data_IF_523583904144
#
_entry.id   IF_523583904144
#
_cell.length_a   1.000
_cell.length_b   1.000
_cell.length_c   1.000
_cell.angle_alpha   90.00
_cell.angle_beta   90.00
_cell.angle_gamma   90.00
#
_symmetry.space_group_name_H-M   'P 1'
#
loop_
_entity.id
_entity.type
_entity.pdbx_description
1 polymer ?
#
# COMPACT_ATOMS: atom_id res chain seq x y z
N UNK A 1 -34.74 14.38 -24.61
CA UNK A 1 -36.06 14.09 -22.91
C UNK A 1 -35.60 12.60 -22.09
N UNK A 2 -35.15 12.70 -20.94
CA UNK A 2 -34.87 12.02 -19.74
C UNK A 2 -35.16 10.68 -19.70
N UNK A 3 -33.69 9.93 -19.10
CA UNK A 3 -34.12 8.83 -18.51
C UNK A 3 -32.86 9.10 -17.04
N UNK A 4 -33.18 10.19 -16.24
CA UNK A 4 -32.82 9.80 -15.27
C UNK A 4 -33.58 9.58 -14.10
N UNK A 5 -33.47 7.94 -13.49
CA UNK A 5 -34.29 7.63 -12.18
C UNK A 5 -34.45 6.27 -12.12
N UNK A 6 -33.42 5.75 -11.48
CA UNK A 6 -33.33 4.31 -10.90
C UNK A 6 -32.01 3.97 -9.82
N UNK A 7 -31.12 4.73 -9.89
CA UNK A 7 -30.13 4.53 -8.98
C UNK A 7 -30.10 4.76 -7.26
N UNK A 8 -31.41 5.84 -6.36
CA UNK A 8 -31.29 6.24 -5.71
C UNK A 8 -32.48 5.60 -4.53
N UNK A 9 -33.14 4.72 -5.17
CA UNK A 9 -34.10 3.39 -4.23
C UNK A 9 -33.13 2.42 -3.98
N UNK A 10 -31.49 1.69 -4.46
CA UNK A 10 -31.14 0.77 -3.85
C UNK A 10 -29.81 0.75 -2.94
N UNK A 11 -29.57 2.64 -3.06
CA UNK A 11 -28.38 2.79 -1.96
C UNK A 11 -29.71 3.15 -0.76
N UNK A 12 -30.42 3.56 -0.80
CA UNK A 12 -31.34 3.62 0.76
C UNK A 12 -31.67 2.32 1.07
N UNK A 13 -32.16 1.22 0.44
CA UNK A 13 -32.36 0.21 0.90
C UNK A 13 -31.13 -0.44 1.63
N UNK A 14 -29.87 -0.52 1.13
CA UNK A 14 -28.48 -1.14 2.16
C UNK A 14 -28.57 0.16 3.74
N UNK A 15 -28.21 1.23 3.28
CA UNK A 15 -28.51 2.06 4.20
C UNK A 15 -29.50 1.62 5.75
N UNK A 16 -30.31 1.27 4.74
CA UNK A 16 -31.45 0.88 6.05
C UNK A 16 -31.48 -0.68 6.51
N UNK A 17 -30.61 -1.38 5.70
CA UNK A 17 -30.45 -2.78 6.07
C UNK A 17 -28.94 -2.23 7.02
N UNK A 18 -28.33 -1.92 6.88
CA UNK A 18 -26.98 -1.43 8.04
C UNK A 18 -27.88 -0.94 9.40
N UNK A 19 -28.55 -0.13 9.18
CA UNK A 19 -29.17 0.75 10.20
C UNK A 19 -30.02 0.00 10.90
N UNK A 20 -30.85 -1.22 10.48
CA UNK A 20 -31.94 -2.22 10.87
C UNK A 20 -30.50 -3.48 12.13
N UNK A 21 -29.23 -3.52 11.19
CA UNK A 21 -28.05 -4.06 11.85
C UNK A 21 -27.49 -3.75 13.20
N UNK A 22 -27.42 -2.50 13.04
CA UNK A 22 -26.69 -1.65 14.35
C UNK A 22 -27.71 -1.19 15.55
N UNK A 23 -29.42 -1.56 15.67
CA UNK A 23 -30.22 -1.35 16.50
C UNK A 23 -30.41 -2.58 17.43
N UNK A 24 -30.20 -4.17 17.07
CA UNK A 24 -29.94 -5.06 17.85
C UNK A 24 -29.10 -5.77 18.68
N UNK A 25 -27.77 -4.54 18.95
CA UNK A 25 -27.11 -5.57 19.32
C UNK A 25 -27.19 -5.09 21.53
N UNK A 26 -27.12 -6.02 21.96
CA UNK A 26 -26.86 -5.94 23.86
C UNK A 26 -26.13 -4.83 24.21
N UNK A 27 -27.02 -3.82 24.90
CA UNK A 27 -25.34 -3.07 25.56
C UNK A 27 -24.81 -3.61 26.78
N UNK A 28 -23.83 -4.24 26.79
CA UNK A 28 -22.72 -4.62 27.56
C UNK A 28 -21.93 -3.77 27.81
N UNK A 29 -21.29 -3.23 28.91
CA UNK A 29 -20.63 -2.49 29.57
C UNK A 29 -19.32 -2.58 28.60
N UNK A 30 -19.12 -1.30 27.97
CA UNK A 30 -17.67 -1.70 27.31
C UNK A 30 -16.81 -0.53 28.32
N UNK A 31 -15.34 -0.75 28.73
CA UNK A 31 -14.40 0.19 28.84
C UNK A 31 -14.35 1.03 28.00
N UNK A 32 -15.31 2.62 28.34
CA UNK A 32 -14.83 3.25 27.00
C UNK A 32 -13.49 3.83 26.88
N UNK A 33 -13.02 3.33 25.32
CA UNK A 33 -11.94 3.44 24.75
C UNK A 33 -12.14 4.90 24.03
N UNK A 34 -10.53 5.47 24.58
CA UNK A 34 -10.62 7.03 24.61
C UNK A 34 -9.51 7.19 23.76
N UNK A 35 -9.94 8.09 22.91
CA UNK A 35 -9.35 8.85 21.50
C UNK A 35 -8.01 8.69 21.84
N UNK A 36 -6.98 8.26 20.70
CA UNK A 36 -5.69 7.84 20.65
C UNK A 36 -4.89 8.79 19.99
N UNK A 37 -4.04 9.41 20.23
CA UNK A 37 -3.20 10.25 19.20
C UNK A 37 -1.35 9.74 19.41
N UNK A 38 -1.14 9.95 18.07
CA UNK A 38 0.44 9.58 17.25
C UNK A 38 0.85 10.60 16.49
N UNK A 39 1.95 10.57 16.41
CA UNK A 39 3.21 11.16 15.54
C UNK A 39 3.90 9.96 15.51
N UNK A 40 4.61 10.41 14.19
CA UNK A 40 5.38 9.41 13.23
C UNK A 40 6.64 10.70 12.65
N UNK A 41 7.58 11.17 12.96
CA UNK A 41 8.77 11.95 11.85
C UNK A 41 9.47 10.59 11.33
N UNK A 42 9.61 10.52 10.39
CA UNK A 42 10.75 10.39 9.11
C UNK A 42 11.34 11.48 8.23
N UNK A 43 12.74 11.22 8.91
CA UNK A 43 13.47 12.06 7.91
C UNK A 43 14.64 10.89 7.26
N UNK A 44 15.21 11.27 6.24
CA UNK A 44 16.06 10.96 5.59
C UNK A 44 17.33 11.65 4.45
N UNK A 45 18.28 11.08 4.52
CA UNK A 45 19.20 11.37 3.84
C UNK A 45 19.50 10.51 2.84
N UNK A 46 19.40 10.60 1.39
CA UNK A 46 19.46 9.87 0.08
C UNK A 46 20.71 10.69 -0.72
N UNK A 47 21.64 9.73 -0.89
CA UNK A 47 22.98 10.23 -1.28
C UNK A 47 22.87 10.19 -3.18
N UNK A 48 21.75 9.39 -3.41
CA UNK A 48 21.31 9.52 -5.32
C UNK A 48 19.56 9.19 -5.34
N UNK A 49 19.38 9.92 -5.83
CA UNK A 49 17.70 9.35 -5.90
C UNK A 49 17.94 7.83 -7.23
N UNK A 50 16.76 7.49 -7.19
CA UNK A 50 16.59 6.01 -7.98
C UNK A 50 15.65 6.30 -8.99
N UNK A 51 15.77 5.06 -9.76
CA UNK A 51 14.22 4.97 -10.83
C UNK A 51 13.61 4.25 -10.30
N UNK A 52 12.22 4.87 -10.32
CA UNK A 52 11.04 4.92 -9.85
C UNK A 52 11.26 4.75 -8.15
N UNK A 53 11.77 5.66 -7.57
CA UNK A 53 12.38 6.10 -6.12
C UNK A 53 11.18 6.70 -5.01
N UNK A 54 10.83 6.71 -4.54
CA UNK A 54 9.87 7.24 -3.31
C UNK A 54 10.82 8.95 -2.60
N UNK A 55 12.31 8.82 -2.77
CA UNK A 55 12.87 9.82 -1.92
C UNK A 55 13.95 10.38 -3.05
N UNK A 56 13.91 11.73 -3.08
CA UNK A 56 14.90 12.41 -3.55
C UNK A 56 16.60 12.53 -3.12
N UNK A 57 17.57 12.85 -3.83
CA UNK A 57 18.54 13.50 -3.65
C UNK A 57 18.80 14.28 -1.90
N UNK A 58 19.43 13.98 -1.16
CA UNK A 58 20.04 14.85 0.12
C UNK A 58 18.94 14.28 1.08
N UNK A 59 18.47 15.89 2.31
CA UNK A 59 17.89 15.70 3.00
C UNK A 59 16.42 15.72 2.95
N UNK A 60 15.52 14.91 3.83
CA UNK A 60 14.41 15.53 3.44
C UNK A 60 13.50 14.83 4.89
N UNK A 61 12.46 15.63 4.24
CA UNK A 61 11.13 14.54 5.43
C UNK A 61 10.45 13.47 4.67
N UNK A 62 10.36 12.21 4.86
CA UNK A 62 9.79 11.31 4.83
C UNK A 62 8.49 11.25 4.83
N UNK A 63 7.59 10.09 4.69
CA UNK A 63 6.10 9.83 5.59
C UNK A 63 6.45 9.94 7.03
N UNK A 64 5.90 11.54 7.30
CA UNK A 64 5.91 11.78 8.52
C UNK A 64 3.70 11.61 8.72
N UNK A 65 3.94 11.34 9.71
CA UNK A 65 2.49 11.30 10.02
C UNK A 65 1.74 12.32 11.51
N UNK A 66 0.79 12.19 11.65
CA UNK A 66 -0.03 12.57 12.74
C UNK A 66 -1.15 11.99 12.42
N UNK A 67 -1.96 11.16 13.83
CA UNK A 67 -2.89 10.22 13.74
C UNK A 67 -3.91 10.35 14.59
N UNK A 68 -4.90 10.47 14.69
CA UNK A 68 -6.37 10.53 15.66
C UNK A 68 -6.89 9.33 15.85
N UNK A 69 -7.05 8.55 16.24
CA UNK A 69 -8.31 7.35 16.28
C UNK A 69 -9.04 7.01 17.15
N UNK A 70 -10.19 6.49 17.42
CA UNK A 70 -11.01 6.40 19.01
C UNK A 70 -12.53 5.96 18.46
N UNK A 71 -13.41 5.43 19.50
CA UNK A 71 -14.46 5.17 19.47
C UNK A 71 -15.32 6.47 18.80
N UNK A 72 -16.10 6.07 17.81
CA UNK A 72 -17.35 6.96 17.47
C UNK A 72 -18.75 6.13 18.28
N UNK A 73 -19.06 6.51 18.97
CA UNK A 73 -20.15 5.79 19.69
C UNK A 73 -19.98 4.17 20.01
N UNK A 74 -20.69 3.87 20.56
CA UNK A 74 -20.65 1.87 20.64
C UNK A 74 -20.07 1.16 19.66
N UNK A 75 -20.33 1.77 17.77
CA UNK A 75 -21.02 0.58 17.08
C UNK A 75 -19.65 0.79 16.28
N UNK A 76 -18.69 1.89 16.12
CA UNK A 76 -17.85 2.20 15.06
C UNK A 76 -16.46 2.67 15.81
N UNK A 77 -15.82 2.33 15.21
CA UNK A 77 -14.16 3.18 15.65
C UNK A 77 -13.95 4.43 14.11
N UNK A 78 -13.43 5.54 14.55
CA UNK A 78 -12.86 6.35 13.37
C UNK A 78 -11.05 6.42 13.52
N UNK A 79 -10.92 6.79 12.68
CA UNK A 79 -9.36 7.45 12.25
C UNK A 79 -8.65 8.31 11.34
N UNK A 80 -8.30 9.32 11.75
CA UNK A 80 -7.93 10.37 10.51
C UNK A 80 -6.20 10.30 10.57
N UNK A 81 -6.02 10.15 9.78
CA UNK A 81 -4.26 10.08 9.27
C UNK A 81 -3.72 11.35 8.70
N UNK A 82 -2.96 12.54 8.68
CA UNK A 82 -2.26 13.15 8.22
C UNK A 82 -0.82 13.34 8.22
N UNK A 83 -0.70 13.28 6.60
CA UNK A 83 0.69 12.37 6.10
C UNK A 83 1.76 13.99 6.08
N UNK A 84 2.60 14.31 6.09
CA UNK A 84 3.47 15.23 5.87
C UNK A 84 4.77 14.54 5.26
N UNK A 85 5.09 15.03 4.15
CA UNK A 85 6.71 14.37 2.89
C UNK A 85 7.12 15.55 2.22
N UNK A 86 8.28 15.57 2.08
CA UNK A 86 8.80 16.38 0.79
C UNK A 86 9.25 15.80 -0.20
N UNK A 87 8.63 16.62 -1.29
CA UNK A 87 9.24 16.12 -2.50
C UNK A 87 9.67 17.08 -3.66
N UNK A 88 10.57 17.45 -4.00
CA UNK A 88 11.27 18.16 -4.97
C UNK A 88 11.55 19.64 -4.19
N UNK A 89 12.16 19.38 -2.92
CA UNK A 89 12.24 20.90 -2.15
C UNK A 89 10.85 21.18 -1.21
N UNK A 90 10.04 20.72 -1.63
CA UNK A 90 8.72 21.59 -1.19
C UNK A 90 7.74 20.43 -0.13
N UNK A 91 7.19 21.26 0.75
CA UNK A 91 6.46 20.40 1.56
C UNK A 91 4.94 20.13 1.03
N UNK A 92 4.80 19.13 1.00
CA UNK A 92 3.38 18.27 0.48
C UNK A 92 2.30 17.43 1.93
N UNK A 93 1.28 17.61 1.61
CA UNK A 93 0.42 17.89 2.68
C UNK A 93 -0.49 16.62 2.64
N UNK A 94 -0.98 15.82 2.86
CA UNK A 94 -1.88 14.95 2.66
C UNK A 94 -2.93 14.17 4.01
N UNK A 95 -4.36 14.15 3.67
CA UNK A 95 -4.93 13.41 4.21
C UNK A 95 -5.10 11.68 3.97
N UNK A 96 -4.15 10.68 4.43
CA UNK A 96 -3.91 9.73 3.82
C UNK A 96 -4.93 8.33 4.26
N UNK A 97 -5.84 8.56 5.15
CA UNK A 97 -6.30 7.99 6.21
C UNK A 97 -7.79 8.93 6.89
N UNK A 98 -9.08 8.88 6.45
CA UNK A 98 -10.43 8.98 6.42
C UNK A 98 -11.47 8.44 7.21
N UNK A 99 -11.46 7.37 8.46
CA UNK A 99 -12.31 6.71 7.91
C UNK A 99 -13.14 6.06 9.00
N UNK A 100 -14.46 5.38 8.75
CA UNK A 100 -15.22 4.72 9.97
C UNK A 100 -15.35 3.55 9.34
N UNK A 101 -14.82 2.57 11.04
CA UNK A 101 -15.23 0.85 10.89
C UNK A 101 -16.07 0.63 11.85
N UNK A 102 -16.89 -0.55 11.79
CA UNK A 102 -17.89 -1.07 12.66
C UNK A 102 -16.99 -2.16 13.29
N UNK A 103 -17.42 -1.96 14.39
CA UNK A 103 -17.09 -2.71 15.81
C UNK A 103 -17.63 -4.16 16.11
N UNK A 104 -18.90 -4.16 15.59
CA UNK A 104 -19.55 -5.16 16.09
C UNK A 104 -20.95 -5.50 14.67
N UNK A 105 -19.96 -6.37 14.12
CA UNK A 105 -21.34 -6.74 12.70
C UNK A 105 -21.11 -8.25 13.57
N UNK A 106 -22.68 -9.10 12.88
CA UNK A 106 -22.62 -10.72 13.35
C UNK A 106 -21.54 -11.35 12.69
N UNK A 107 -21.37 -12.30 12.73
CA UNK A 107 -20.48 -13.63 12.21
C UNK A 107 -19.44 -13.16 11.79
N UNK A 108 -18.86 -12.42 11.95
CA UNK A 108 -17.21 -12.30 11.65
C UNK A 108 -16.97 -11.64 10.84
N UNK A 109 -18.04 -10.41 10.38
CA UNK A 109 -18.09 -9.31 9.43
C UNK A 109 -17.70 -8.05 9.84
N UNK A 110 -16.61 -7.42 9.25
CA UNK A 110 -16.49 -6.12 9.26
C UNK A 110 -16.39 -5.29 8.38
N UNK A 111 -17.04 -3.72 8.65
CA UNK A 111 -17.24 -2.92 7.09
C UNK A 111 -16.45 -1.67 7.69
N UNK A 112 -15.87 -0.65 6.49
CA UNK A 112 -15.38 0.68 6.72
C UNK A 112 -15.60 1.04 5.27
N UNK A 113 -15.54 2.64 6.13
CA UNK A 113 -15.96 3.41 4.59
C UNK A 113 -14.94 4.72 4.65
N UNK A 114 -14.86 4.94 4.39
CA UNK A 114 -13.85 6.36 3.85
C UNK A 114 -12.77 6.18 3.42
N UNK A 115 -11.95 7.10 3.62
CA UNK A 115 -10.19 6.77 2.69
C UNK A 115 -9.53 6.13 3.50
N UNK A 116 -9.16 5.25 3.13
CA UNK A 116 -7.83 3.73 3.58
C UNK A 116 -7.50 3.04 2.61
N UNK A 117 -5.96 2.56 3.11
CA UNK A 117 -4.69 2.20 2.62
C UNK A 117 -6.06 0.79 2.17
N UNK A 118 -5.68 0.11 0.77
CA UNK A 118 -6.39 -1.11 0.47
C UNK A 118 -5.49 -2.24 1.00
N UNK A 119 -5.92 -3.29 1.10
CA UNK A 119 -5.58 -4.41 1.96
C UNK A 119 -4.73 -5.55 0.95
N UNK A 120 -4.45 -5.17 -0.50
CA UNK A 120 -3.93 -6.11 -1.04
C UNK A 120 -2.60 -6.20 -0.70
N UNK A 121 -1.87 -6.96 -0.85
CA UNK A 121 -0.70 -7.82 -0.57
C UNK A 121 -0.40 -7.76 0.73
N UNK A 122 0.87 -7.78 1.52
CA UNK A 122 0.89 -7.47 2.87
C UNK A 122 1.42 -6.40 3.03
N UNK A 123 2.43 -5.41 2.24
CA UNK A 123 3.15 -3.95 2.56
C UNK A 123 1.73 -2.90 2.14
N UNK A 124 1.02 -2.86 1.50
CA UNK A 124 0.40 -1.96 1.40
C UNK A 124 -0.72 -1.23 2.60
N UNK A 125 -0.93 -2.36 3.23
CA UNK A 125 -2.15 -2.00 4.55
C UNK A 125 -1.13 -1.41 5.74
N UNK A 126 0.30 -1.25 5.87
CA UNK A 126 0.85 -0.79 6.67
C UNK A 126 1.55 0.69 6.18
N UNK A 127 1.80 1.76 7.01
CA UNK A 127 2.37 2.84 7.04
C UNK A 127 3.79 2.16 6.58
N UNK A 128 3.99 3.35 5.66
CA UNK A 128 6.17 3.29 4.78
C UNK A 128 7.03 3.33 5.75
N UNK A 129 6.97 4.24 7.26
CA UNK A 129 7.98 4.25 8.02
C UNK A 129 8.16 3.24 9.29
N UNK A 130 6.94 1.83 8.65
CA UNK A 130 6.95 0.86 9.71
C UNK A 130 7.84 0.00 8.91
N UNK A 131 7.86 0.34 7.25
CA UNK A 131 8.10 -0.90 6.71
C UNK A 131 9.72 -1.33 7.27
N UNK A 132 10.42 -2.67 6.57
CA UNK A 132 11.43 -2.73 7.08
C UNK A 132 12.75 -2.02 6.74
N UNK A 133 12.74 -1.87 4.96
CA UNK A 133 13.47 -1.13 4.14
C UNK A 133 12.93 0.22 3.97
N UNK A 134 14.17 1.13 3.92
CA UNK A 134 14.03 3.03 3.84
C UNK A 134 12.72 2.97 2.29
N UNK A 135 13.14 2.18 1.53
CA UNK A 135 12.03 2.09 -0.01
C UNK A 135 11.33 1.07 -0.10
N UNK A 136 10.34 1.31 -0.50
CA UNK A 136 9.02 -0.14 -0.63
C UNK A 136 9.92 -1.24 -1.98
N UNK A 137 9.93 -2.18 -1.86
CA UNK A 137 9.62 -2.94 -3.30
C UNK A 137 9.39 -2.43 -4.37
N UNK A 138 10.06 -2.30 -5.42
CA UNK A 138 10.19 -2.35 -6.90
C UNK A 138 8.35 -2.67 -7.55
N UNK A 139 7.89 -3.61 -7.00
CA UNK A 139 6.45 -3.78 -7.23
C UNK A 139 5.19 -2.71 -6.46
N UNK A 140 5.79 -1.99 -5.07
CA UNK A 140 4.88 -0.96 -5.03
C UNK A 140 5.06 0.28 -5.84
N UNK A 141 6.10 0.51 -5.68
CA UNK A 141 6.46 2.28 -6.27
C UNK A 141 6.22 1.98 -8.01
N UNK A 142 6.15 0.82 -8.70
CA UNK A 142 5.52 0.72 -10.11
C UNK A 142 4.33 1.10 -9.81
N UNK A 143 3.65 -0.14 -9.33
CA UNK A 143 2.34 -0.35 -9.58
C UNK A 143 1.20 0.31 -8.53
N UNK A 144 1.43 0.68 -7.65
CA UNK A 144 0.82 1.13 -6.60
C UNK A 144 1.23 3.01 -5.81
N UNK A 145 2.43 3.58 -6.55
CA UNK A 145 2.50 5.10 -6.23
C UNK A 145 3.20 5.00 -4.79
N UNK A 146 4.00 3.50 -4.48
CA UNK A 146 4.54 2.78 -3.18
C UNK A 146 3.53 2.90 -2.00
N UNK A 147 2.59 2.88 -1.77
CA UNK A 147 1.32 3.19 -0.90
C UNK A 147 -0.14 3.40 -1.37
N UNK A 148 -0.88 2.63 -2.10
CA UNK A 148 -2.12 3.12 -2.52
C UNK A 148 -3.11 2.85 -1.52
N UNK A 149 -3.61 4.52 -1.13
CA UNK A 149 -5.09 4.27 -0.25
C UNK A 149 -6.28 5.28 -1.34
N UNK A 150 -7.30 5.26 -1.19
CA UNK A 150 -8.01 5.63 -2.11
C UNK A 150 -9.47 5.93 -1.07
N UNK A 151 -10.35 6.83 -1.15
CA UNK A 151 -11.88 6.57 -0.96
C UNK A 151 -13.04 5.87 -1.43
N UNK A 152 -13.59 4.99 -0.56
CA UNK A 152 -14.09 3.24 -0.86
C UNK A 152 -15.17 2.75 0.17
N UNK A 153 -15.37 1.56 0.20
CA UNK A 153 -16.07 0.84 1.09
C UNK A 153 -15.12 -0.61 1.47
N UNK A 154 -15.01 -1.27 2.56
CA UNK A 154 -14.72 -2.31 2.84
C UNK A 154 -15.33 -3.31 2.90
N UNK A 155 -15.96 -4.66 2.74
CA UNK A 155 -16.07 -5.46 3.57
C UNK A 155 -15.16 -7.08 4.21
N UNK A 156 -14.84 -7.17 5.40
CA UNK A 156 -14.25 -8.37 5.25
C UNK A 156 -14.72 -9.05 6.34
N UNK A 157 -14.81 -10.60 6.05
CA UNK A 157 -14.90 -11.27 6.58
C UNK A 157 -14.21 -12.70 7.02
N UNK A 158 -13.77 -12.52 8.61
CA UNK A 158 -12.94 -13.85 9.48
C UNK A 158 -13.40 -15.16 9.72
N UNK A 159 -12.98 -16.05 9.20
CA UNK A 159 -13.67 -17.38 9.34
C UNK A 159 -13.72 -17.95 10.90
N UNK A 160 -14.72 -18.20 11.06
CA UNK A 160 -14.17 -19.50 12.64
C UNK A 160 -13.46 -20.61 12.55
N UNK A 161 -12.20 -20.38 12.04
CA UNK A 161 -11.71 -21.54 11.60
C UNK A 161 -10.62 -21.60 12.96
N UNK A 162 -9.45 -22.97 12.89
CA UNK A 162 -8.47 -23.30 13.83
C UNK A 162 -7.46 -22.32 13.08
N UNK A 163 -6.92 -21.65 12.22
CA UNK A 163 -6.57 -21.09 11.17
C UNK A 163 -7.45 -19.78 11.14
N UNK A 164 -5.81 -19.08 10.78
CA UNK A 164 -6.45 -17.61 10.53
C UNK A 164 -6.41 -17.51 9.07
N UNK A 165 -7.96 -17.29 8.83
CA UNK A 165 -8.69 -17.45 7.17
C UNK A 165 -9.75 -15.69 7.16
N UNK A 166 -9.29 -14.60 6.58
CA UNK A 166 -9.62 -13.68 6.08
C UNK A 166 -10.32 -13.55 4.52
N UNK A 167 -11.61 -13.18 4.39
CA UNK A 167 -12.10 -12.78 2.95
C UNK A 167 -12.81 -11.24 3.08
N UNK A 168 -12.08 -10.86 2.05
CA UNK A 168 -12.15 -8.90 1.87
C UNK A 168 -12.81 -8.49 0.22
N UNK A 169 -13.12 -8.04 -0.11
CA UNK A 169 -13.81 -7.03 -0.76
C UNK A 169 -13.77 -5.90 -0.65
N UNK A 170 -13.36 -4.72 -1.81
CA UNK A 170 -13.10 -3.30 -2.00
C UNK A 170 -14.09 -2.27 -2.72
N UNK A 171 -14.44 -1.60 -2.61
CA UNK A 171 -14.30 -1.09 -3.74
C UNK A 171 -14.29 0.33 -3.89
N UNK A 172 -13.60 0.90 -4.26
CA UNK A 172 -13.03 2.52 -4.79
C UNK A 172 -13.07 3.26 -5.47
N UNK A 173 -13.05 4.62 -5.54
CA UNK A 173 -13.09 5.94 -6.79
C UNK A 173 -11.79 5.25 -7.79
N UNK A 174 -10.84 4.85 -7.37
CA UNK A 174 -9.67 4.45 -8.71
C UNK A 174 -8.88 5.89 -8.46
N UNK A 175 -9.26 7.01 -8.00
CA UNK A 175 -8.77 8.56 -8.84
C UNK A 175 -7.40 8.42 -7.97
N UNK A 176 -6.92 8.21 -7.10
CA UNK A 176 -5.54 8.29 -6.69
C UNK A 176 -4.61 7.09 -7.13
N UNK A 177 -5.20 5.56 -7.30
CA UNK A 177 -4.28 4.61 -8.04
C UNK A 177 -3.68 5.33 -9.75
N UNK A 178 -5.05 5.70 -10.66
CA UNK A 178 -4.51 6.15 -11.43
C UNK A 178 -5.33 7.40 -12.09
N UNK A 179 -4.49 8.47 -11.64
CA UNK A 179 -4.70 9.81 -11.74
C UNK A 179 -5.09 10.46 -13.24
N UNK A 180 -4.38 10.01 -13.89
CA UNK A 180 -4.59 10.31 -15.45
C UNK A 180 -5.47 9.83 -16.36
N UNK A 181 -6.83 9.73 -16.17
CA UNK A 181 -8.12 8.73 -16.91
C UNK A 181 -8.69 9.38 -17.71
N UNK A 182 -9.23 9.56 -18.75
CA UNK A 182 -10.48 9.70 -19.27
C UNK A 182 -11.52 9.16 -18.49
N UNK A 183 -12.91 10.19 -18.50
CA UNK A 183 -14.06 9.88 -17.91
C UNK A 183 -13.94 8.38 -17.36
N UNK A 184 -14.41 8.23 -16.18
CA UNK A 184 -14.62 6.66 -15.25
C UNK A 184 -15.50 6.08 -16.02
N UNK A 185 -15.56 4.51 -16.88
CA UNK A 185 -16.17 3.98 -17.33
C UNK A 185 -17.03 2.96 -16.71
N UNK A 186 -17.11 3.70 -15.29
CA UNK A 186 -18.13 3.05 -14.27
C UNK A 186 -17.70 3.61 -12.68
N UNK A 187 -18.59 3.19 -12.08
CA UNK A 187 -18.53 3.11 -10.67
C UNK A 187 -19.12 1.82 -10.08
N UNK A 188 -18.35 0.97 -9.02
CA UNK A 188 -16.73 1.99 -8.75
C UNK A 188 -15.68 1.71 -9.83
N UNK A 189 -14.66 2.87 -9.80
CA UNK A 189 -13.53 2.53 -10.31
C UNK A 189 -12.47 1.31 -10.38
N UNK A 190 -12.55 1.40 -9.24
CA UNK A 190 -11.69 -0.01 -8.88
C UNK A 190 -12.11 -0.90 -7.84
N UNK A 191 -12.14 -2.04 -8.31
CA UNK A 191 -13.05 -3.17 -7.04
C UNK A 191 -11.51 -4.34 -6.48
N UNK A 192 -11.73 -4.87 -5.45
CA UNK A 192 -10.78 -5.68 -5.17
C UNK A 192 -11.14 -7.28 -4.73
N UNK A 193 -10.49 -8.45 -4.51
CA UNK A 193 -10.99 -9.07 -3.73
C UNK A 193 -9.69 -9.88 -3.19
N UNK A 194 -9.66 -10.30 -1.78
CA UNK A 194 -8.14 -10.23 -1.05
C UNK A 194 -8.82 -11.43 -0.06
N UNK A 195 -7.90 -12.71 -0.54
CA UNK A 195 -8.00 -13.62 0.84
C UNK A 195 -6.63 -13.90 1.61
N UNK A 196 -6.62 -14.17 2.90
CA UNK A 196 -5.71 -14.11 3.52
C UNK A 196 -5.66 -15.10 4.62
N UNK A 197 -4.32 -15.89 4.87
CA UNK A 197 -4.41 -17.39 5.51
C UNK A 197 -3.32 -17.26 6.02
N UNK A 198 -3.01 -17.86 7.60
CA UNK A 198 -1.73 -17.98 8.16
C UNK A 198 -2.46 -18.52 9.23
N UNK A 199 -1.20 -19.13 10.25
CA UNK A 199 -1.54 -19.84 11.45
C UNK A 199 0.24 -19.92 11.85
N UNK A 200 -0.02 -20.70 12.85
CA UNK A 200 1.71 -21.20 13.72
C UNK A 200 1.96 -22.89 13.54
N UNK A 201 3.39 -22.85 13.21
CA UNK A 201 3.78 -24.22 13.26
C UNK A 201 4.62 -23.86 14.44
N UNK A 202 4.43 -24.64 15.54
CA UNK A 202 4.89 -25.00 16.66
C UNK A 202 4.64 -23.70 17.33
N UNK A 203 5.87 -23.77 18.46
CA UNK A 203 6.16 -22.28 19.37
C UNK A 203 6.62 -21.04 18.92
N UNK A 204 7.65 -21.89 17.59
CA UNK A 204 8.38 -20.63 17.17
C UNK A 204 8.13 -19.68 16.00
N UNK A 205 7.22 -20.57 14.96
CA UNK A 205 7.20 -19.92 13.74
C UNK A 205 5.36 -19.48 13.42
N UNK A 206 5.58 -18.59 13.15
CA UNK A 206 4.20 -18.10 12.47
C UNK A 206 4.11 -17.93 10.70
N UNK A 207 3.20 -17.49 10.58
CA UNK A 207 3.09 -17.39 8.46
C UNK A 207 2.01 -16.48 8.24
N UNK A 208 1.93 -15.92 7.19
CA UNK A 208 1.02 -15.61 6.71
C UNK A 208 0.96 -15.49 4.75
N UNK A 209 -0.08 -16.03 4.50
CA UNK A 209 -0.10 -15.64 3.03
C UNK A 209 -1.36 -15.09 2.78
N UNK A 210 -1.01 -14.50 1.46
CA UNK A 210 -2.30 -13.65 0.78
C UNK A 210 -2.51 -14.23 -1.18
N UNK A 211 -3.56 -13.55 -1.45
CA UNK A 211 -3.99 -13.74 -2.65
C UNK A 211 -4.82 -12.31 -2.89
N UNK A 212 -4.73 -11.68 -3.66
CA UNK A 212 -5.71 -10.16 -4.66
C UNK A 212 -6.12 -10.02 -5.70
N UNK A 213 -6.53 -10.02 -6.50
CA UNK A 213 -7.21 -9.72 -7.43
C UNK A 213 -7.86 -8.35 -7.45
N UNK A 214 -7.53 -7.47 -8.49
CA UNK A 214 -7.38 -6.00 -8.88
C UNK A 214 -8.82 -5.98 -9.98
N UNK A 215 -9.77 -5.39 -10.19
CA UNK A 215 -10.04 -5.14 -11.65
C UNK A 215 -10.55 -3.44 -11.51
N UNK A 216 -9.41 -2.67 -12.39
CA UNK A 216 -9.23 -1.88 -12.62
C UNK A 216 -10.20 -1.20 -13.98
N UNK A 217 -11.20 -0.52 -13.83
CA UNK A 217 -12.19 0.12 -14.82
C UNK A 217 -12.26 1.31 -15.30
N UNK A 218 -11.16 1.79 -14.83
CA UNK A 218 -10.45 3.41 -15.50
C UNK A 218 -9.21 3.05 -16.60
N UNK A 219 -9.51 3.27 -17.73
CA UNK A 219 -8.48 3.54 -18.72
C UNK A 219 -7.53 4.66 -18.28
N UNK A 220 -6.62 4.08 -18.58
CA UNK A 220 -5.39 5.42 -18.41
C UNK A 220 -5.44 5.76 -19.93
N UNK A 221 -5.16 7.41 -19.99
CA UNK A 221 -5.44 8.01 -21.23
C UNK A 221 -4.59 7.58 -21.94
N UNK A 222 -4.95 7.91 -23.05
CA UNK A 222 -4.09 7.32 -24.75
C UNK A 222 -3.61 8.30 -24.83
N UNK A 223 -2.26 8.90 -25.13
CA UNK A 223 -1.81 10.12 -25.80
C UNK A 223 -2.60 9.65 -27.06
N UNK A 224 -3.19 10.40 -27.79
CA UNK A 224 -3.79 10.66 -29.50
C UNK A 224 -2.26 11.59 -29.82
N UNK A 225 -1.07 11.05 -30.75
CA UNK A 225 -0.49 11.56 -31.33
C UNK A 225 -0.98 13.43 -32.25
N UNK A 226 -1.67 14.11 -31.42
CA UNK A 226 -2.10 15.30 -31.80
C UNK A 226 -0.53 15.82 -32.48
N UNK A 227 0.03 15.77 -33.90
CA UNK A 227 0.81 16.97 -34.44
C UNK A 227 0.10 18.78 -33.72
N UNK A 228 0.82 18.86 -32.67
CA UNK A 228 0.50 20.35 -32.47
C UNK A 228 2.05 20.68 -32.22
N UNK A 229 2.59 21.13 -32.97
CA UNK A 229 4.26 21.68 -32.94
C UNK A 229 3.58 23.30 -32.64
N UNK A 230 3.49 23.35 -31.07
CA UNK A 230 3.84 24.49 -30.31
C UNK A 230 4.65 23.96 -28.72
N UNK A 231 5.79 25.03 -28.95
CA UNK A 231 6.19 25.45 -27.60
C UNK A 231 6.48 24.81 -26.72
N UNK A 232 7.93 23.86 -26.91
CA UNK A 232 8.41 23.17 -25.50
C UNK A 232 8.37 23.91 -24.26
N UNK A 233 7.52 24.32 -23.28
CA UNK A 233 6.96 25.01 -22.15
C UNK A 233 7.33 23.55 -21.13
N UNK A 234 8.91 23.86 -20.43
CA UNK A 234 9.33 22.83 -19.41
C UNK A 234 7.53 22.04 -18.39
N UNK A 235 7.04 20.86 -18.26
CA UNK A 235 6.07 20.25 -18.00
C UNK A 235 6.70 20.07 -16.50
N UNK A 236 5.90 20.31 -15.73
CA UNK A 236 6.36 20.50 -14.27
C UNK A 236 5.69 18.87 -14.28
N UNK A 237 6.93 17.68 -14.13
CA UNK A 237 6.79 16.63 -13.11
C UNK A 237 6.68 17.18 -12.21
N UNK A 238 4.92 16.79 -12.14
CA UNK A 238 4.21 16.32 -11.13
C UNK A 238 4.14 14.96 -10.69
N UNK A 239 4.95 14.74 -9.58
CA UNK A 239 5.05 13.56 -8.65
C UNK A 239 4.10 12.92 -8.67
N UNK A 240 3.65 11.69 -9.59
CA UNK A 240 2.16 11.17 -9.67
C UNK A 240 2.65 10.33 -7.86
N UNK A 241 1.58 10.48 -7.27
CA UNK A 241 1.24 9.47 -6.09
C UNK A 241 0.61 8.27 -7.12
N UNK A 242 -0.01 8.01 -7.95
CA UNK A 242 -0.47 6.73 -8.20
C UNK A 242 0.39 6.27 -8.87
N UNK A 243 0.04 4.80 -9.40
CA UNK A 243 0.75 3.74 -10.31
C UNK A 243 1.50 4.43 -11.62
N UNK A 244 2.76 3.99 -11.79
CA UNK A 244 3.10 4.55 -13.32
C UNK A 244 3.13 3.69 -14.08
N UNK A 245 2.62 2.57 -13.65
CA UNK A 245 2.18 1.29 -14.83
C UNK A 245 0.69 0.52 -14.39
N UNK A 246 0.19 0.56 -14.91
CA UNK A 246 -1.47 0.28 -14.75
C UNK A 246 -2.11 -1.04 -15.44
N UNK A 247 -3.34 -1.21 -15.38
CA UNK A 247 -3.91 -1.93 -16.43
C UNK A 247 -5.18 -2.53 -15.96
N UNK A 248 -6.04 -3.59 -16.26
CA UNK A 248 -6.86 -3.66 -16.11
C UNK A 248 -7.22 -4.90 -14.97
N UNK A 249 -6.62 -5.95 -14.96
CA UNK A 249 -6.92 -6.56 -13.79
C UNK A 249 -5.40 -6.99 -13.11
N UNK A 250 -5.31 -6.53 -12.02
CA UNK A 250 -3.73 -7.26 -11.14
C UNK A 250 -4.33 -8.59 -10.70
N UNK A 251 -3.29 -9.48 -10.97
CA UNK A 251 -3.34 -10.28 -9.74
C UNK A 251 -1.78 -10.53 -8.61
N UNK A 252 -1.84 -10.36 -7.59
CA UNK A 252 -1.43 -10.45 -6.66
C UNK A 252 -1.15 -11.47 -5.65
N UNK A 253 0.07 -12.01 -5.08
CA UNK A 253 0.75 -12.87 -3.86
C UNK A 253 1.63 -12.45 -3.22
N UNK A 254 0.98 -12.50 -2.08
CA UNK A 254 2.08 -12.70 -0.94
C UNK A 254 2.35 -13.78 -0.03
N UNK A 255 3.02 -13.82 0.90
CA UNK A 255 3.76 -14.91 2.21
C UNK A 255 4.77 -14.20 3.09
N UNK A 256 4.33 -14.37 3.69
CA UNK A 256 5.26 -13.63 4.87
C UNK A 256 5.88 -14.95 6.26
N UNK A 257 7.22 -15.07 6.57
CA UNK A 257 7.01 -16.26 7.30
C UNK A 257 8.15 -15.13 8.34
N UNK A 258 7.67 -16.14 9.97
CA UNK A 258 8.54 -15.62 10.83
C UNK A 258 8.78 -16.88 11.44
N UNK A 259 10.18 -16.56 12.34
CA UNK A 259 10.66 -17.65 13.25
C UNK A 259 10.93 -16.74 14.75
N UNK A 260 10.63 -16.97 15.53
CA UNK A 260 11.08 -16.19 16.64
C UNK A 260 11.32 -17.71 17.71
N UNK A 261 12.68 -17.87 18.49
CA UNK A 261 12.92 -19.09 19.12
C UNK A 261 11.44 -18.83 20.41
N UNK A 262 11.30 -19.76 20.71
CA UNK A 262 10.01 -20.11 21.94
C UNK A 262 8.99 -19.38 21.96
N UNK A 263 8.56 -18.48 20.73
CA UNK A 263 7.78 -17.23 20.57
C UNK A 263 8.10 -16.14 21.01
N UNK A 264 9.11 -16.03 21.33
CA UNK A 264 9.53 -14.88 22.15
C UNK A 264 9.96 -13.81 20.72
N UNK A 265 8.99 -13.05 20.12
CA UNK A 265 8.87 -11.63 19.17
C UNK A 265 9.72 -10.54 19.66
N UNK A 266 10.43 -10.47 21.15
CA UNK A 266 11.55 -9.66 21.31
C UNK A 266 12.75 -9.64 21.39
N UNK A 267 13.01 -10.55 21.41
CA UNK A 267 14.62 -11.57 21.42
C UNK A 267 15.10 -11.95 19.99
N UNK A 268 15.92 -12.59 19.25
CA UNK A 268 16.05 -12.99 17.97
C UNK A 268 14.84 -13.29 16.96
N UNK A 269 14.74 -13.03 16.58
CA UNK A 269 13.64 -13.09 15.34
C UNK A 269 14.10 -12.82 13.51
N UNK A 270 13.98 -14.05 13.12
CA UNK A 270 14.22 -13.75 11.17
C UNK A 270 12.68 -14.01 10.29
N UNK A 271 12.45 -13.33 9.53
CA UNK A 271 11.66 -13.15 8.93
C UNK A 271 11.58 -12.92 7.34
N UNK A 272 11.10 -13.85 6.78
CA UNK A 272 11.44 -14.06 5.13
C UNK A 272 9.72 -13.58 4.64
N UNK A 273 9.90 -12.92 3.99
CA UNK A 273 8.97 -12.54 3.05
C UNK A 273 9.03 -12.32 1.23
N UNK A 274 7.59 -12.42 0.77
CA UNK A 274 7.53 -12.58 -0.56
C UNK A 274 6.36 -11.98 -1.09
N UNK A 275 6.95 -11.52 -2.10
CA UNK A 275 5.79 -10.80 -2.92
C UNK A 275 5.27 -10.59 -4.20
N UNK A 276 4.64 -10.68 -5.56
CA UNK A 276 4.31 -11.02 -6.66
C UNK A 276 2.90 -10.17 -7.57
N UNK A 277 3.26 -9.60 -8.32
CA UNK A 277 1.74 -8.89 -8.76
C UNK A 277 1.93 -9.01 -10.73
N UNK A 278 1.03 -9.48 -11.06
CA UNK A 278 1.13 -9.18 -12.71
C UNK A 278 -0.03 -8.62 -12.96
N UNK A 279 0.06 -7.72 -14.35
CA UNK A 279 -1.13 -6.53 -14.28
C UNK A 279 -1.01 -6.92 -15.76
N UNK A 280 -2.48 -6.90 -16.34
CA UNK A 280 -3.08 -7.25 -17.82
C UNK A 280 -4.10 -6.58 -18.29
N UNK A 281 -3.70 -6.65 -19.82
CA UNK A 281 -5.05 -5.56 -20.10
C UNK A 281 -4.61 -4.14 -19.84
N UNK A 282 -3.67 -3.72 -20.62
CA UNK A 282 -2.75 -2.61 -20.25
C UNK A 282 -3.69 -1.41 -21.15
N UNK A 283 -3.92 -1.81 -22.34
CA UNK A 283 -4.79 -0.70 -22.92
C UNK A 283 -5.70 -1.43 -23.80
N UNK A 284 -6.18 -0.86 -24.91
CA UNK A 284 -7.08 -1.54 -26.50
C UNK A 284 -6.21 -2.46 -26.61
N UNK A 285 -5.26 -2.41 -27.67
CA UNK A 285 -4.03 -2.45 -28.05
C UNK A 285 -3.25 -4.16 -27.85
N UNK A 286 -2.97 -4.19 -26.43
CA UNK A 286 -2.40 -4.94 -25.90
C UNK A 286 -2.83 -6.03 -26.28
N UNK A 287 -1.72 -7.25 -26.40
CA UNK A 287 -2.38 -8.54 -26.27
C UNK A 287 -2.13 -9.23 -24.93
N UNK A 288 -2.43 -10.64 -25.04
CA UNK A 288 -2.44 -11.07 -23.69
C UNK A 288 -0.64 -11.77 -23.10
N UNK A 289 -0.02 -11.50 -24.03
CA UNK A 289 1.44 -11.35 -23.83
C UNK A 289 1.77 -10.07 -23.28
N UNK A 290 1.14 -8.72 -23.64
CA UNK A 290 1.62 -7.61 -22.79
C UNK A 290 1.12 -7.88 -21.37
N UNK A 291 2.13 -7.59 -20.45
CA UNK A 291 1.71 -7.17 -19.62
C UNK A 291 3.02 -6.79 -18.35
N UNK A 292 2.50 -6.36 -17.14
CA UNK A 292 3.61 -6.05 -15.68
C UNK A 292 3.85 -7.55 -15.12
N UNK A 293 5.13 -7.63 -14.70
CA UNK A 293 5.34 -8.34 -13.76
C UNK A 293 6.61 -7.59 -12.59
N UNK A 294 6.02 -7.64 -11.77
CA UNK A 294 6.93 -7.55 -10.28
C UNK A 294 7.17 -8.32 -9.41
N UNK A 295 8.64 -8.83 -8.68
CA UNK A 295 8.33 -9.53 -7.66
C UNK A 295 9.46 -8.98 -6.63
N UNK A 296 9.37 -9.78 -5.56
CA UNK A 296 10.49 -8.99 -4.13
C UNK A 296 10.18 -10.32 -3.28
N UNK A 297 12.12 -10.53 -3.06
CA UNK A 297 11.88 -11.14 -1.83
C UNK A 297 12.74 -10.79 -0.90
N UNK A 298 12.49 -10.66 0.56
CA UNK A 298 13.21 -10.22 1.39
C UNK A 298 13.67 -10.35 2.55
N UNK A 299 14.63 -10.86 3.61
CA UNK A 299 15.03 -11.97 4.59
C UNK A 299 15.66 -10.75 5.58
N UNK A 300 15.06 -10.56 6.52
CA UNK A 300 15.11 -9.57 7.75
C UNK A 300 15.51 -10.60 8.97
N UNK A 301 16.83 -9.80 9.77
CA UNK A 301 17.27 -11.12 10.48
C UNK A 301 17.30 -10.00 12.18
N UNK A 302 16.64 -9.89 12.94
CA UNK A 302 17.09 -9.57 14.32
C UNK A 302 17.71 -9.88 15.18
N UNK A 303 19.04 -10.01 15.41
CA UNK A 303 20.24 -10.52 15.67
C UNK A 303 20.26 -10.61 17.36
N UNK A 304 20.04 -9.05 17.54
CA UNK A 304 20.11 -9.03 18.85
C UNK A 304 18.42 -8.23 19.40
N UNK A 305 17.98 -7.65 20.43
CA UNK A 305 16.55 -6.91 20.61
C UNK A 305 16.62 -5.56 20.00
N UNK A 306 17.82 -4.97 19.57
CA UNK A 306 18.36 -3.48 19.23
C UNK A 306 18.45 -3.43 17.93
N UNK A 307 19.05 -5.02 17.20
CA UNK A 307 19.81 -4.67 16.11
C UNK A 307 19.01 -5.57 14.82
N UNK A 308 18.81 -5.17 13.56
CA UNK A 308 18.42 -6.36 13.12
C UNK A 308 19.17 -5.63 11.77
N UNK A 309 19.23 -6.66 10.90
CA UNK A 309 19.80 -6.63 9.27
C UNK A 309 18.98 -7.68 8.94
N UNK A 310 19.30 -6.65 7.19
CA UNK A 310 18.27 -7.54 6.09
C UNK A 310 19.04 -7.25 4.37
N UNK A 311 18.45 -8.24 3.57
CA UNK A 311 18.34 -7.69 2.54
C UNK A 311 17.40 -8.49 1.29
N UNK A 312 17.46 -7.74 0.50
CA UNK A 312 16.11 -7.35 -0.64
C UNK A 312 16.40 -7.53 -1.90
N UNK A 313 15.94 -8.39 -2.83
CA UNK A 313 15.85 -8.57 -4.21
C UNK A 313 14.49 -8.37 -4.58
N UNK A 314 14.61 -7.30 -5.74
CA UNK A 314 13.40 -6.69 -6.48
C UNK A 314 13.24 -7.55 -8.09
N UNK A 315 12.43 -7.26 -8.57
CA UNK A 315 12.37 -7.63 -10.13
C UNK A 315 11.56 -7.17 -11.20
N UNK A 316 11.14 -6.27 -11.78
CA UNK A 316 10.05 -5.38 -12.74
C UNK A 316 10.41 -5.80 -14.34
N UNK A 317 9.78 -6.10 -14.73
CA UNK A 317 9.07 -6.07 -16.14
C UNK A 317 8.03 -5.34 -16.43
N UNK A 318 8.33 -4.57 -17.47
CA UNK A 318 7.10 -4.12 -17.80
C UNK A 318 6.78 -3.70 -19.30
N UNK A 319 5.85 -3.70 -19.77
CA UNK A 319 5.91 -3.19 -21.21
C UNK A 319 5.13 -1.72 -21.69
N UNK A 320 5.72 -0.91 -22.08
CA UNK A 320 5.70 0.34 -22.10
C UNK A 320 4.61 0.71 -23.12
N UNK A 321 3.92 1.00 -23.21
CA UNK A 321 2.96 1.59 -24.02
C UNK A 321 3.39 2.61 -24.95
N UNK A 322 3.21 2.70 -26.24
CA UNK A 322 3.54 4.13 -27.23
C UNK A 322 2.54 3.39 -28.39
N UNK A 323 0.91 4.42 -28.13
CA UNK A 323 0.11 4.17 -28.94
C UNK A 323 -0.19 2.61 -29.08
N UNK A 324 0.31 2.15 -30.10
CA UNK A 324 -0.39 0.60 -30.61
C UNK A 324 0.85 -0.46 -30.12
N UNK A 325 2.16 -0.02 -30.37
CA UNK A 325 3.19 -0.38 -30.05
C UNK A 325 3.79 -0.79 -28.58
N UNK A 326 4.66 -1.63 -27.95
CA UNK A 326 4.67 -1.64 -26.62
C UNK A 326 6.64 -1.50 -26.41
N UNK A 327 7.11 -1.28 -25.95
CA UNK A 327 8.33 -1.22 -25.85
C UNK A 327 8.75 -1.80 -24.31
N UNK A 328 9.96 -2.63 -23.68
CA UNK A 328 9.76 -3.58 -22.94
C UNK A 328 10.99 -2.73 -21.79
N UNK A 329 10.19 -2.66 -20.94
CA UNK A 329 11.52 -2.25 -19.79
C UNK A 329 11.14 -3.33 -18.70
N UNK A 330 13.16 -3.16 -18.17
CA UNK A 330 13.88 -4.21 -17.22
C UNK A 330 13.87 -3.43 -16.26
N UNK A 331 13.73 -3.30 -14.62
CA UNK A 331 14.73 -2.87 -14.01
C UNK A 331 14.98 -4.00 -12.86
N UNK A 332 16.15 -4.28 -12.06
CA UNK A 332 16.40 -4.79 -10.91
C UNK A 332 16.90 -3.95 -9.92
N UNK A 333 16.56 -4.38 -8.81
CA UNK A 333 17.07 -3.94 -7.53
C UNK A 333 17.52 -4.66 -6.34
N UNK A 334 18.56 -4.39 -5.65
CA UNK A 334 19.11 -4.91 -4.12
C UNK A 334 19.75 -4.13 -3.82
N UNK A 335 19.15 -4.42 -2.56
CA UNK A 335 19.13 -3.78 -0.99
C UNK A 335 19.80 -4.40 0.16
N UNK A 336 20.72 -3.91 0.44
CA UNK A 336 21.12 -4.39 2.54
C UNK A 336 20.72 -3.43 3.36
N UNK A 337 20.48 -3.39 4.76
CA UNK A 337 20.28 -2.67 5.90
C UNK A 337 20.86 -3.24 6.83
N UNK A 338 20.75 -2.09 7.78
CA UNK A 338 21.25 -2.32 9.68
C UNK A 338 20.53 -1.34 9.71
N UNK A 339 19.70 -1.95 11.19
CA UNK A 339 18.77 -1.10 11.88
C UNK A 339 19.08 -1.26 13.22
N UNK A 340 19.50 0.10 13.55
CA UNK A 340 19.08 0.12 15.12
C UNK A 340 18.38 0.62 15.70
N UNK A 341 17.56 -0.01 16.84
CA UNK A 341 16.24 0.54 17.44
C UNK A 341 16.29 0.67 19.10
N UNK A 342 16.93 2.08 19.58
CA UNK A 342 17.45 2.52 20.88
C UNK A 342 16.41 1.78 21.61
N UNK A 343 14.69 2.40 21.19
CA UNK A 343 14.05 2.02 22.24
C UNK A 343 12.57 1.27 20.93
N UNK A 344 11.41 1.29 20.96
CA UNK A 344 10.03 1.14 20.54
C UNK A 344 9.67 2.01 19.68
N UNK A 345 9.84 3.53 19.91
CA UNK A 345 9.77 4.16 19.36
C UNK A 345 10.89 5.04 18.27
N UNK A 346 11.64 4.65 18.25
CA UNK A 346 13.05 5.04 17.63
C UNK A 346 13.99 3.75 16.86
N UNK A 347 14.04 4.33 15.85
CA UNK A 347 15.11 3.42 14.43
C UNK A 347 15.39 3.86 13.83
N UNK A 348 17.05 3.82 13.87
CA UNK A 348 18.13 4.59 12.70
C UNK A 348 18.21 3.47 12.00
N UNK A 349 18.11 3.32 10.56
CA UNK A 349 18.21 3.01 9.17
C UNK A 349 19.02 3.28 8.10
N UNK A 350 20.50 2.41 8.04
CA UNK A 350 21.59 2.66 7.05
C UNK A 350 20.88 1.34 6.16
N UNK A 351 20.47 1.85 4.53
CA UNK A 351 20.94 1.12 3.38
C UNK A 351 21.57 1.63 2.42
N UNK A 352 21.73 0.17 1.78
CA UNK A 352 22.91 0.75 0.43
C UNK A 352 21.72 -0.02 -0.74
N UNK A 353 21.52 0.19 -1.85
CA UNK A 353 20.86 -0.21 -2.88
C UNK A 353 21.50 0.19 -4.03
N UNK A 354 21.64 -1.07 -5.09
CA UNK A 354 21.79 -1.01 -5.63
C UNK A 354 20.83 -1.42 -7.29
N UNK A 355 20.45 -0.85 -8.24
CA UNK A 355 20.12 -1.02 -9.47
C UNK A 355 20.49 -1.11 -10.66
N UNK A 356 20.19 -2.38 -11.38
CA UNK A 356 21.11 -2.85 -12.27
C UNK A 356 20.04 -3.12 -13.89
N UNK A 357 20.24 -3.43 -14.92
CA UNK A 357 19.60 -3.95 -15.89
C UNK A 357 18.45 -2.39 -15.93
N UNK A 358 19.07 -1.26 -15.85
CA UNK A 358 17.31 -0.53 -16.15
C UNK A 358 17.44 -0.36 -17.80
N UNK A 359 16.40 -0.80 -18.38
CA UNK A 359 16.23 -0.75 -20.15
C UNK A 359 14.92 -0.36 -20.02
N UNK A 360 14.77 0.38 -20.23
CA UNK A 360 13.86 1.18 -21.19
C UNK A 360 13.33 2.03 -20.09
N UNK A 361 14.28 2.47 -19.08
CA UNK A 361 14.07 3.78 -17.75
C UNK A 361 15.16 5.08 -18.44
N UNK A 362 14.42 5.82 -18.03
CA UNK A 362 15.87 7.33 -17.77
C UNK A 362 17.08 7.43 -17.38
N UNK A 363 16.96 6.81 -15.66
CA UNK A 363 18.42 7.03 -15.30
C UNK A 363 18.98 5.33 -15.76
N UNK A 364 20.19 5.36 -15.60
CA UNK A 364 20.73 4.51 -15.63
C UNK A 364 20.99 3.24 -14.23
N UNK A 365 21.74 2.24 -14.25
CA UNK A 365 21.49 1.59 -12.84
C UNK A 365 22.46 2.65 -12.21
N UNK A 366 21.50 2.76 -10.92
CA UNK A 366 22.17 3.60 -10.25
C UNK A 366 22.66 3.22 -8.90
N UNK A 367 23.44 3.98 -7.73
CA UNK A 367 23.79 3.20 -6.38
C UNK A 367 23.68 4.16 -5.60
N UNK A 368 22.78 3.97 -4.59
CA UNK A 368 22.60 4.61 -3.37
C UNK A 368 22.92 4.60 -1.87
N UNK A 369 22.96 5.07 -1.31
CA UNK A 369 23.16 5.28 0.07
C UNK A 369 21.83 5.76 0.97
N UNK A 370 21.06 5.42 1.92
CA UNK A 370 20.17 6.02 2.46
C UNK A 370 20.11 6.06 4.04
N UNK A 371 20.51 7.28 4.56
CA UNK A 371 20.00 7.11 5.78
C UNK A 371 18.91 7.78 6.12
N UNK A 372 17.97 6.64 7.21
CA UNK A 372 16.76 7.32 7.81
C UNK A 372 17.07 6.48 9.35
N UNK A 373 15.89 8.09 9.94
CA UNK A 373 15.12 8.63 11.45
C UNK A 373 14.33 8.35 11.75
N UNK A 374 13.49 7.22 11.95
CA UNK A 374 11.83 7.15 12.31
C UNK A 374 12.05 7.78 13.91
N UNK A 375 11.01 8.18 14.42
CA UNK A 375 11.01 8.73 15.47
C UNK A 375 8.93 8.92 16.38
N UNK A 376 8.55 7.67 16.60
CA UNK A 376 6.84 7.58 16.82
C UNK A 376 6.78 8.03 18.19
N UNK A 377 5.57 9.07 18.71
CA UNK A 377 4.95 9.65 19.88
C UNK A 377 3.76 9.25 19.79
N UNK A 378 3.16 8.91 20.81
CA UNK A 378 1.89 8.43 21.20
C UNK A 378 1.58 6.82 20.71
N UNK A 379 0.02 7.02 21.24
CA UNK A 379 -0.24 5.64 20.35
C UNK A 379 -0.22 5.49 18.87
N UNK A 380 0.71 4.83 18.03
CA UNK A 380 0.85 4.33 16.47
C UNK A 380 0.30 3.30 16.77
N UNK A 381 -0.37 2.41 15.40
CA UNK A 381 -0.41 0.82 15.12
C UNK A 381 0.05 0.35 15.35
N UNK A 382 -0.19 -1.00 16.40
CA UNK A 382 0.69 -2.07 16.32
C UNK A 382 1.33 -2.84 14.77
N UNK A 383 2.65 -3.07 14.60
CA UNK A 383 2.74 -3.43 13.74
C UNK A 383 2.23 -4.48 12.73
N UNK A 384 1.78 -4.81 11.66
CA UNK A 384 0.79 -6.08 11.36
C UNK A 384 1.65 -6.95 11.46
N UNK A 385 1.44 -8.25 12.02
CA UNK A 385 1.99 -9.73 11.81
C UNK A 385 3.28 -9.94 11.82
#
# INVERSE_FOLDING_TARGET
MARHHALIPRLASFAALLAGALAAAPAGAQQAQSWQFGAVLDVAHTTRALELGGRDQGLQLGHSDLTASGPLGALATARLTAVFATHDGRLEKEIEEAWLETTRLPAGFVARAGRFASQIGYLNAQHPHADDFVERPLLYRAFFGGHWNDDGVRLNWTAPTPFFLQLGVEAFRGKRLVEETAEPTGNPGIATAVAKFGGDIGASHSWQAGVSHIRNRREAAVEEEGHSEAEHDHAHHHHHHGAQFSGRRTWMVDATWKWAPGGNSRGQQLRAHFEAARIEGLNRYARSSDRHEANAVALVWRFRPDWETGARADWLRVRIPHGDHFHSGLLREVSAMLVWKPSHMQSLRLQWVRQYDAVGFESPASRSVQLQYVLAFGAHPAHSF
#
